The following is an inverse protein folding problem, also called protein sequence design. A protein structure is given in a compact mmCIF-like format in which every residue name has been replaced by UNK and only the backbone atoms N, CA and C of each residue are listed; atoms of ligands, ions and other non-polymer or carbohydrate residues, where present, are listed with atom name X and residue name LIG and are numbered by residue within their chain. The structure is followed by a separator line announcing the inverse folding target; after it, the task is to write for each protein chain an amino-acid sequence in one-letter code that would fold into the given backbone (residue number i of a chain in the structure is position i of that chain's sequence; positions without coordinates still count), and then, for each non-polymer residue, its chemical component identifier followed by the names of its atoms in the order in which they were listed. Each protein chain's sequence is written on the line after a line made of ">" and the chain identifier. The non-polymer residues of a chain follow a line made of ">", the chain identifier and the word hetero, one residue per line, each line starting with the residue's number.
data_IF_179277724769
#
_entry.id   IF_179277724769
#
_cell.length_a   1.000
_cell.length_b   1.000
_cell.length_c   1.000
_cell.angle_alpha   90.00
_cell.angle_beta   90.00
_cell.angle_gamma   90.00
#
_symmetry.space_group_name_H-M   'P 1'
#
loop_
_entity.id
_entity.type
_entity.pdbx_description
1 polymer ?
#
# COMPACT_ATOMS: atom_id res chain seq x y z
N UNK A 1 -20.62 37.50 5.15
CA UNK A 1 -19.33 37.19 5.11
C UNK A 1 -18.87 35.94 4.29
N UNK A 2 -18.62 36.18 3.04
CA UNK A 2 -18.17 35.02 2.10
C UNK A 2 -17.12 34.51 3.00
N UNK A 3 -16.89 32.98 2.91
CA UNK A 3 -15.93 32.22 4.10
C UNK A 3 -14.45 31.99 2.67
N UNK A 4 -13.69 32.86 3.43
CA UNK A 4 -12.09 32.61 2.72
C UNK A 4 -11.25 31.97 3.30
N UNK A 5 -10.82 30.95 2.39
CA UNK A 5 -10.11 29.63 3.05
C UNK A 5 -8.80 30.16 2.92
N UNK A 6 -8.43 31.45 2.24
CA UNK A 6 -6.90 32.03 2.24
C UNK A 6 -6.31 33.11 3.10
N UNK A 7 -7.40 33.38 4.08
CA UNK A 7 -7.43 34.10 5.69
C UNK A 7 -6.94 33.03 6.70
N UNK A 8 -7.12 31.36 6.65
CA UNK A 8 -6.67 30.80 7.70
C UNK A 8 -5.25 30.36 7.19
N UNK A 9 -4.72 30.40 9.15
CA UNK A 9 -3.24 29.27 9.01
C UNK A 9 -3.45 27.52 8.26
N UNK A 10 -2.56 27.46 8.05
CA UNK A 10 -2.33 26.09 7.46
C UNK A 10 -2.64 25.35 8.49
N UNK A 11 -2.08 25.32 9.41
CA UNK A 11 -2.45 24.72 10.46
C UNK A 11 -3.99 24.62 10.96
N UNK A 12 -4.67 25.69 11.08
CA UNK A 12 -6.12 25.61 11.19
C UNK A 12 -6.64 24.84 9.55
N UNK A 13 -6.57 25.01 8.55
CA UNK A 13 -6.86 24.30 7.60
C UNK A 13 -6.30 22.94 7.53
N UNK A 14 -5.43 22.32 8.05
CA UNK A 14 -4.97 21.49 8.39
C UNK A 14 -5.72 20.68 9.25
N UNK A 15 -6.20 20.99 10.47
CA UNK A 15 -6.80 20.69 11.55
C UNK A 15 -8.84 20.30 11.12
N UNK A 16 -9.04 20.99 10.34
CA UNK A 16 -10.24 21.39 9.67
C UNK A 16 -10.64 20.39 8.76
N UNK A 17 -9.52 19.93 8.08
CA UNK A 17 -9.71 19.15 6.81
C UNK A 17 -9.55 17.70 6.83
N UNK A 18 -8.46 17.54 7.66
CA UNK A 18 -7.78 15.63 7.96
C UNK A 18 -8.81 15.03 8.45
N UNK A 19 -8.98 14.23 7.39
CA UNK A 19 -9.61 12.58 7.76
C UNK A 19 -9.22 12.08 7.61
N UNK A 20 -9.20 10.70 7.76
CA UNK A 20 -8.94 9.29 7.56
C UNK A 20 -10.08 8.32 7.72
N UNK A 21 -10.53 7.85 6.67
CA UNK A 21 -11.96 7.40 7.03
C UNK A 21 -11.21 6.07 7.14
N UNK A 22 -12.35 5.17 8.15
CA UNK A 22 -12.01 3.96 8.74
C UNK A 22 -11.97 2.67 7.36
N UNK A 23 -12.74 2.60 6.57
CA UNK A 23 -12.53 1.58 5.52
C UNK A 23 -10.99 1.83 4.84
N UNK A 24 -10.48 2.70 4.52
CA UNK A 24 -8.86 2.76 3.99
C UNK A 24 -8.24 1.72 4.67
N UNK A 25 -8.76 1.52 6.04
CA UNK A 25 -7.30 0.81 7.23
C UNK A 25 -8.05 -0.58 7.18
N UNK A 26 -9.05 -0.49 7.27
CA UNK A 26 -10.10 -1.98 7.56
C UNK A 26 -9.74 -2.83 5.89
N UNK A 27 -9.33 -2.12 4.73
CA UNK A 27 -9.18 -2.12 3.43
C UNK A 27 -7.55 -3.13 3.57
N UNK A 28 -7.13 -3.57 4.31
CA UNK A 28 -5.60 -3.48 4.24
C UNK A 28 -5.15 -4.36 5.63
N UNK A 29 -4.03 -4.84 5.49
CA UNK A 29 -3.51 -5.75 6.55
C UNK A 29 -3.07 -4.64 8.32
N UNK A 30 -4.30 -4.81 9.21
CA UNK A 30 -4.84 -3.49 10.00
C UNK A 30 -3.12 -3.48 11.00
N UNK A 31 -2.45 -2.42 11.69
CA UNK A 31 -1.83 -2.31 12.19
C UNK A 31 -2.04 -2.55 13.82
N UNK A 32 -3.63 -1.66 13.88
CA UNK A 32 -4.36 -1.89 15.53
C UNK A 32 -4.39 -3.39 16.26
N UNK A 33 -4.12 -4.14 15.59
CA UNK A 33 -4.38 -5.57 16.20
C UNK A 33 -2.94 -6.28 17.00
N UNK A 34 -2.11 -4.98 16.82
CA UNK A 34 -0.54 -5.56 16.76
C UNK A 34 -0.12 -5.32 18.49
N UNK A 35 0.62 -5.84 18.85
CA UNK A 35 0.76 -5.13 20.18
C UNK A 35 1.80 -4.12 20.62
N UNK A 36 1.82 -3.29 21.08
CA UNK A 36 2.29 -2.14 21.71
C UNK A 36 3.84 -1.99 21.32
N UNK A 37 4.11 -0.91 20.90
CA UNK A 37 5.83 -0.40 21.00
C UNK A 37 6.75 -1.77 21.71
N UNK A 38 7.51 -2.16 20.91
CA UNK A 38 8.57 -2.51 21.24
C UNK A 38 9.46 -2.26 22.19
N UNK A 39 9.32 -1.52 23.06
CA UNK A 39 10.12 -0.68 24.26
C UNK A 39 11.35 -1.49 24.74
N UNK A 40 12.30 -1.03 23.77
CA UNK A 40 13.94 -1.03 23.80
C UNK A 40 14.22 -1.03 25.61
N UNK A 41 14.31 -1.95 26.55
CA UNK A 41 14.78 -1.62 27.72
C UNK A 41 16.38 -0.99 27.92
N UNK A 42 16.28 0.10 28.35
CA UNK A 42 17.96 0.77 28.33
C UNK A 42 18.77 -0.53 29.31
N UNK A 43 19.52 -1.32 28.42
CA UNK A 43 20.66 -2.55 28.90
C UNK A 43 21.73 -1.30 29.93
N UNK A 44 22.09 -0.85 30.75
CA UNK A 44 23.08 -0.83 31.49
C UNK A 44 23.98 -1.70 31.78
N UNK A 45 24.92 -1.82 31.57
CA UNK A 45 25.94 -3.16 32.25
C UNK A 45 27.20 -2.79 31.51
N UNK A 46 28.12 -2.49 32.46
CA UNK A 46 29.60 -3.17 31.86
C UNK A 46 29.58 -4.82 31.39
N UNK A 47 30.47 -4.00 29.67
CA UNK A 47 29.79 -5.46 29.10
C UNK A 47 31.02 -6.24 29.19
N UNK A 48 31.11 -7.32 29.50
CA UNK A 48 31.96 -8.79 29.58
C UNK A 48 32.16 -9.88 28.28
N UNK A 49 31.23 -9.45 27.15
CA UNK A 49 31.36 -10.88 26.11
C UNK A 49 31.75 -10.10 24.70
N UNK A 50 32.96 -10.29 24.39
CA UNK A 50 33.09 -9.86 22.78
C UNK A 50 32.03 -10.48 21.87
N UNK A 51 32.06 -9.75 20.59
CA UNK A 51 31.40 -9.99 19.07
C UNK A 51 31.66 -11.12 18.51
N UNK A 52 32.21 -11.97 19.07
CA UNK A 52 32.80 -13.24 18.48
C UNK A 52 34.16 -12.37 17.55
N UNK A 53 34.51 -12.88 16.34
CA UNK A 53 35.10 -12.99 15.46
C UNK A 53 34.65 -10.78 14.67
N UNK A 54 33.82 -10.82 14.79
CA UNK A 54 32.80 -9.35 14.74
C UNK A 54 34.04 -8.10 15.67
N UNK A 55 33.99 -8.90 16.56
CA UNK A 55 34.94 -7.49 17.45
C UNK A 55 36.58 -7.55 16.96
N UNK A 56 36.52 -7.79 16.06
CA UNK A 56 37.75 -7.39 15.05
C UNK A 56 38.04 -6.45 14.00
N UNK A 57 36.48 -5.85 13.96
CA UNK A 57 35.80 -4.68 12.92
C UNK A 57 35.91 -3.67 13.99
N UNK A 58 36.20 -2.40 13.94
CA UNK A 58 36.12 -1.49 13.70
C UNK A 58 33.98 -1.07 14.01
N UNK A 59 33.70 -0.29 14.26
CA UNK A 59 32.03 -0.16 14.73
C UNK A 59 31.75 0.74 13.83
N UNK A 60 32.47 1.17 13.27
CA UNK A 60 32.28 2.16 12.00
C UNK A 60 32.00 1.17 10.77
N UNK A 61 32.44 0.05 10.71
CA UNK A 61 32.59 -1.07 9.29
C UNK A 61 31.21 -1.52 9.61
N UNK A 62 31.24 -1.93 10.75
CA UNK A 62 29.70 -2.41 11.48
C UNK A 62 28.54 -1.78 11.25
N UNK A 63 28.97 -0.28 11.50
CA UNK A 63 27.54 0.60 11.20
C UNK A 63 27.39 0.72 10.18
N UNK A 64 28.48 1.14 9.02
CA UNK A 64 28.52 0.36 7.23
C UNK A 64 27.60 -0.55 6.51
N UNK A 65 27.95 -1.89 7.33
CA UNK A 65 27.57 -3.19 6.78
C UNK A 65 26.15 -3.76 6.82
N UNK A 66 26.04 -3.11 8.34
CA UNK A 66 24.73 -3.96 9.12
C UNK A 66 23.46 -3.62 8.20
N UNK A 67 23.36 -1.94 7.74
CA UNK A 67 21.97 -1.51 7.18
C UNK A 67 21.73 -2.15 6.16
N UNK A 68 23.05 -3.19 5.34
CA UNK A 68 22.40 -4.29 4.41
C UNK A 68 22.16 -5.65 4.30
N UNK A 69 21.84 -5.87 5.69
CA UNK A 69 21.14 -6.87 6.11
C UNK A 69 19.90 -7.06 6.53
N UNK A 70 19.18 -7.67 6.12
CA UNK A 70 17.27 -8.28 6.15
C UNK A 70 17.49 -7.93 7.89
N UNK A 71 16.58 -7.49 7.98
CA UNK A 71 15.77 -7.76 9.66
C UNK A 71 15.79 -9.45 10.44
N UNK A 72 15.61 -10.45 9.49
CA UNK A 72 15.85 -11.39 10.49
C UNK A 72 17.26 -11.77 10.90
N UNK A 73 18.28 -11.55 9.68
CA UNK A 73 19.96 -11.77 10.26
C UNK A 73 20.19 -10.60 11.42
N UNK A 74 19.69 -9.74 11.32
CA UNK A 74 19.74 -8.44 12.72
C UNK A 74 19.51 -9.48 13.45
N UNK A 75 17.86 -9.69 13.61
CA UNK A 75 17.52 -10.08 15.02
C UNK A 75 18.31 -11.18 15.44
N UNK A 76 18.66 -12.25 14.22
CA UNK A 76 19.48 -12.89 14.85
C UNK A 76 20.75 -12.60 15.21
N UNK A 77 21.78 -11.40 14.79
CA UNK A 77 22.61 -10.63 15.60
C UNK A 77 22.41 -10.47 17.29
N UNK A 78 21.42 -9.77 16.71
CA UNK A 78 20.96 -9.26 18.55
C UNK A 78 20.81 -10.10 19.64
N UNK A 79 20.20 -11.86 18.72
CA UNK A 79 19.95 -12.68 19.55
C UNK A 79 21.43 -13.30 20.32
N UNK A 80 22.46 -12.91 19.70
CA UNK A 80 23.72 -14.37 19.53
C UNK A 80 24.27 -13.60 21.10
N UNK A 81 24.50 -11.97 21.16
CA UNK A 81 25.02 -11.53 22.28
C UNK A 81 24.62 -10.06 22.72
N UNK A 82 24.71 -10.03 24.28
CA UNK A 82 24.43 -8.99 24.41
C UNK A 82 25.17 -7.18 23.50
N UNK A 83 26.22 -7.77 23.22
CA UNK A 83 27.08 -6.43 22.64
C UNK A 83 26.19 -6.74 21.15
N UNK A 84 25.78 -7.65 20.95
CA UNK A 84 24.96 -7.87 19.02
C UNK A 84 24.18 -7.17 19.25
N UNK A 85 23.39 -7.39 20.20
CA UNK A 85 21.66 -6.59 20.22
C UNK A 85 22.29 -4.79 20.54
N UNK A 86 23.29 -4.90 21.43
CA UNK A 86 23.38 -3.27 21.47
C UNK A 86 23.67 -2.71 20.18
N UNK A 87 24.85 -2.94 19.31
CA UNK A 87 25.08 -2.75 18.29
C UNK A 87 23.73 -2.33 17.23
N UNK A 88 23.34 -3.48 17.36
CA UNK A 88 22.12 -3.39 16.26
C UNK A 88 21.05 -2.35 16.41
N UNK A 89 20.85 -2.54 18.31
CA UNK A 89 20.00 -0.89 19.01
C UNK A 89 20.45 0.32 18.85
N UNK A 90 22.11 0.02 18.54
CA UNK A 90 22.66 1.48 18.26
C UNK A 90 22.60 2.32 16.93
N UNK A 91 22.43 1.18 15.72
CA UNK A 91 22.13 1.97 14.59
C UNK A 91 20.79 2.81 14.22
N UNK A 92 21.10 4.36 13.85
CA UNK A 92 20.09 5.23 13.74
C UNK A 92 19.02 4.50 12.89
N UNK A 93 19.07 4.44 11.69
CA UNK A 93 18.17 3.56 10.97
C UNK A 93 16.97 2.64 11.59
N UNK A 94 17.99 1.66 12.24
CA UNK A 94 16.46 0.71 13.21
C UNK A 94 15.95 1.45 14.05
N UNK A 95 16.62 2.37 14.55
CA UNK A 95 16.09 2.92 15.75
C UNK A 95 15.00 3.89 15.52
N UNK A 96 15.27 4.39 14.28
CA UNK A 96 14.16 5.42 13.42
C UNK A 96 12.67 4.24 12.97
N UNK A 97 13.49 3.13 12.71
CA UNK A 97 11.90 1.84 12.34
C UNK A 97 11.48 1.83 13.22
N UNK A 98 11.59 1.32 14.25
CA UNK A 98 10.72 0.72 15.62
C UNK A 98 10.22 2.13 16.05
N UNK A 99 10.52 3.09 16.12
CA UNK A 99 10.20 4.41 16.87
C UNK A 99 8.75 4.40 16.28
N UNK A 100 9.00 4.65 14.71
CA UNK A 100 7.95 4.81 13.74
C UNK A 100 6.41 3.92 13.50
N UNK A 101 7.48 2.52 13.37
CA UNK A 101 6.95 2.03 12.30
C UNK A 101 7.19 0.11 13.13
N UNK A 102 7.35 0.38 14.38
CA UNK A 102 7.73 -1.38 14.80
C UNK A 102 6.64 -2.33 14.37
N UNK A 103 5.54 -2.02 14.34
CA UNK A 103 4.49 -2.89 14.26
C UNK A 103 4.72 -3.66 12.88
N UNK A 104 5.73 -2.83 11.61
CA UNK A 104 5.91 -3.62 10.16
C UNK A 104 7.00 -5.25 10.74
N UNK A 105 7.44 -4.83 11.88
CA UNK A 105 8.08 -6.63 12.01
C UNK A 105 7.53 -7.34 12.33
N UNK A 106 6.08 -7.28 13.16
CA UNK A 106 5.28 -8.76 13.71
C UNK A 106 5.01 -8.76 12.23
N UNK A 107 4.05 -7.68 11.39
CA UNK A 107 3.47 -8.10 10.29
C UNK A 107 4.40 -8.71 9.07
N UNK A 108 5.83 -8.59 9.19
CA UNK A 108 6.88 -8.90 8.07
C UNK A 108 6.94 -10.39 8.96
N UNK A 109 7.19 -10.77 10.12
CA UNK A 109 7.03 -11.94 11.03
C UNK A 109 5.95 -13.24 10.84
N UNK A 110 4.64 -12.29 10.59
CA UNK A 110 3.36 -12.95 10.85
C UNK A 110 3.50 -13.75 9.24
N UNK A 111 3.44 -12.72 7.97
CA UNK A 111 3.59 -12.96 6.79
C UNK A 111 5.05 -13.94 6.29
N UNK A 112 5.92 -13.99 7.06
CA UNK A 112 6.76 -15.34 6.97
C UNK A 112 7.89 -14.47 6.03
N UNK A 113 7.78 -13.32 5.86
CA UNK A 113 9.14 -12.33 5.51
C UNK A 113 9.73 -11.91 5.68
N UNK A 114 9.88 -12.02 7.00
CA UNK A 114 10.96 -11.11 7.65
C UNK A 114 12.29 -11.01 6.98
N UNK A 115 13.15 -12.03 6.53
CA UNK A 115 14.19 -12.45 5.20
C UNK A 115 14.18 -11.30 4.42
N UNK A 116 13.43 -10.76 3.91
CA UNK A 116 12.88 -10.26 2.24
C UNK A 116 13.45 -8.83 2.27
N UNK A 117 13.56 -7.97 2.91
CA UNK A 117 13.67 -6.90 2.76
C UNK A 117 15.41 -6.00 3.75
N UNK A 118 16.03 -5.31 3.55
CA UNK A 118 16.99 -5.11 4.20
C UNK A 118 16.89 -3.49 5.20
N UNK A 119 17.59 -3.82 6.07
CA UNK A 119 17.30 -2.22 6.97
C UNK A 119 17.26 -1.27 6.15
N UNK A 120 18.48 -0.99 5.21
CA UNK A 120 18.38 0.59 4.70
C UNK A 120 17.42 0.19 3.65
N UNK A 121 16.96 -0.94 2.94
CA UNK A 121 15.21 -0.61 2.14
C UNK A 121 14.30 0.16 2.81
N UNK A 122 14.08 -0.50 4.34
CA UNK A 122 12.99 -0.29 5.02
C UNK A 122 13.14 1.15 5.32
N UNK A 123 14.52 1.53 5.19
CA UNK A 123 14.41 2.62 5.93
C UNK A 123 14.86 4.01 4.84
N UNK A 124 15.01 3.89 3.88
CA UNK A 124 14.92 4.29 2.73
C UNK A 124 13.12 4.41 2.60
N UNK A 125 12.29 3.51 2.45
CA UNK A 125 10.63 3.65 2.12
C UNK A 125 10.10 4.48 3.22
N UNK A 126 10.87 4.19 4.31
CA UNK A 126 10.21 5.34 5.37
C UNK A 126 10.50 7.06 5.25
N UNK A 127 11.43 7.37 4.04
CA UNK A 127 11.44 8.40 4.16
C UNK A 127 10.95 9.03 2.70
N UNK A 128 10.72 8.28 1.96
CA UNK A 128 10.04 8.83 1.53
C UNK A 128 8.52 8.44 1.37
N UNK A 129 7.82 9.29 0.56
CA UNK A 129 6.19 9.97 0.67
C UNK A 129 5.35 9.24 -0.69
N UNK A 130 6.05 9.15 -1.96
CA UNK A 130 5.90 9.25 -3.07
C UNK A 130 5.38 7.48 -3.44
N UNK A 131 3.93 7.15 -3.64
CA UNK A 131 3.75 5.94 -4.35
C UNK A 131 4.33 5.45 -5.60
N UNK A 132 5.03 4.68 -5.82
CA UNK A 132 5.66 4.19 -6.67
C UNK A 132 5.36 3.76 -8.15
N UNK A 133 4.37 3.91 -8.64
CA UNK A 133 3.01 4.02 -9.72
C UNK A 133 2.69 5.18 -10.19
N UNK A 134 1.96 5.76 -9.38
CA UNK A 134 1.64 7.50 -9.85
C UNK A 134 2.14 8.79 -9.10
N UNK A 135 3.14 8.29 -8.44
CA UNK A 135 3.79 9.31 -7.60
C UNK A 135 2.87 10.27 -6.50
N UNK A 136 2.10 9.97 -6.71
CA UNK A 136 0.85 10.63 -5.45
C UNK A 136 1.58 10.16 -3.74
N UNK A 137 0.98 10.85 -2.55
CA UNK A 137 1.23 10.35 -1.64
C UNK A 137 0.50 8.55 -1.40
N UNK A 138 2.17 8.18 -0.93
CA UNK A 138 1.71 6.46 -1.09
C UNK A 138 1.57 6.25 0.43
N UNK A 139 0.46 6.23 1.07
CA UNK A 139 0.15 6.11 2.91
C UNK A 139 0.76 4.64 2.99
N UNK A 140 0.92 3.39 2.20
CA UNK A 140 1.00 1.96 2.23
C UNK A 140 2.60 1.72 1.79
N UNK A 141 2.66 0.30 2.27
CA UNK A 141 4.04 -0.26 1.41
C UNK A 141 3.17 -1.65 1.31
N UNK A 142 3.76 -2.15 -0.31
CA UNK A 142 3.54 -3.02 -0.61
C UNK A 142 4.71 -4.32 0.08
N UNK A 143 4.07 -5.19 0.77
CA UNK A 143 5.11 -6.11 1.40
C UNK A 143 6.08 -7.24 0.73
N UNK A 144 6.10 -7.56 -0.45
CA UNK A 144 6.46 -8.13 -1.31
C UNK A 144 7.71 -7.36 -1.96
N UNK A 145 7.33 -6.34 -2.35
CA UNK A 145 8.45 -5.07 -3.05
C UNK A 145 9.12 -4.28 -1.89
N UNK A 146 8.58 -3.99 -1.01
CA UNK A 146 8.87 -2.66 -0.08
C UNK A 146 8.55 -1.77 -0.71
N UNK A 147 8.21 -1.61 -1.39
CA UNK A 147 7.64 0.06 -2.61
C UNK A 147 6.04 0.42 -1.64
N UNK A 148 5.95 1.66 -2.00
CA UNK A 148 5.26 2.72 -1.13
C UNK A 148 4.19 2.74 -2.49
N UNK A 149 2.34 2.73 -1.97
CA UNK A 149 1.72 2.90 -2.67
C UNK A 149 0.49 3.48 -2.48
N UNK A 150 -0.16 4.11 -2.82
CA UNK A 150 -1.78 5.25 -2.91
C UNK A 150 -2.71 4.27 -2.63
N UNK A 151 -3.61 4.20 -2.05
CA UNK A 151 -4.88 4.01 -1.84
C UNK A 151 -5.55 2.90 -3.16
N UNK A 152 -5.97 3.71 -4.17
CA UNK A 152 -6.21 4.04 -5.67
C UNK A 152 -4.85 2.99 -6.48
N UNK A 153 -4.10 3.22 -6.30
CA UNK A 153 -2.86 2.06 -6.99
C UNK A 153 -2.63 0.74 -6.08
N UNK A 154 -2.82 0.39 -5.48
CA UNK A 154 -3.44 -1.06 -4.34
C UNK A 154 -4.48 -1.61 -5.32
N UNK A 155 -5.51 -0.85 -5.51
CA UNK A 155 -6.82 -1.10 -5.69
C UNK A 155 -6.34 -1.62 -7.53
N UNK A 156 -6.17 -0.99 -8.34
CA UNK A 156 -6.38 -0.71 -9.61
C UNK A 156 -4.93 -1.20 -10.37
N UNK A 157 -3.86 -1.20 -9.74
CA UNK A 157 -2.35 -1.52 -10.46
C UNK A 157 -2.17 -3.18 -10.29
N UNK A 158 -1.90 -3.89 -11.54
CA UNK A 158 -1.81 -5.35 -11.14
C UNK A 158 -0.44 -5.69 -10.53
N UNK A 159 0.26 -4.35 -10.58
CA UNK A 159 1.74 -4.62 -9.92
C UNK A 159 1.74 -5.04 -8.34
N UNK A 160 1.02 -4.04 -7.74
CA UNK A 160 0.39 -3.94 -6.25
C UNK A 160 -0.70 -5.05 -5.62
N UNK A 161 -1.06 -5.61 -7.05
CA UNK A 161 -2.19 -7.74 -6.41
C UNK A 161 -1.06 -8.41 -5.72
N UNK A 162 -1.48 -8.95 -4.63
CA UNK A 162 -1.40 -10.77 -4.80
C UNK A 162 -2.32 -11.23 -5.22
N UNK A 163 -2.06 -12.76 -5.31
CA UNK A 163 -2.66 -13.81 -5.92
C UNK A 163 -2.16 -15.14 -5.01
N UNK A 164 -2.91 -16.00 -4.73
CA UNK A 164 -2.81 -17.10 -4.13
C UNK A 164 -1.89 -17.85 -4.86
N UNK A 165 -0.68 -19.08 -4.40
CA UNK A 165 0.02 -20.07 -5.20
C UNK A 165 -0.97 -21.16 -6.16
N UNK A 166 -1.86 -21.68 -6.02
CA UNK A 166 -2.95 -22.53 -6.77
C UNK A 166 -3.02 -21.64 -7.68
N UNK A 167 -3.97 -20.21 -7.13
CA UNK A 167 -4.20 -19.53 -8.69
C UNK A 167 -3.43 -19.02 -9.65
N UNK A 168 -2.30 -18.75 -8.74
CA UNK A 168 -0.85 -18.23 -10.29
C UNK A 168 -0.51 -19.90 -11.11
N UNK A 169 -0.38 -20.63 -10.57
CA UNK A 169 -0.51 -21.93 -11.05
C UNK A 169 -1.19 -22.24 -11.98
N UNK A 170 -2.38 -22.63 -11.72
CA UNK A 170 -3.92 -22.43 -12.49
C UNK A 170 -3.60 -20.85 -13.71
N UNK A 171 -3.58 -20.21 -13.59
CA UNK A 171 -3.79 -19.19 -14.46
C UNK A 171 -2.78 -18.86 -15.26
N UNK A 172 -1.31 -19.54 -14.89
CA UNK A 172 -0.02 -18.94 -15.77
C UNK A 172 0.67 -20.51 -16.03
N UNK A 173 -0.20 -21.67 -15.80
CA UNK A 173 0.12 -22.75 -16.22
C UNK A 173 1.96 -23.33 -15.30
N UNK A 174 1.73 -22.65 -14.51
CA UNK A 174 3.22 -22.89 -13.32
C UNK A 174 3.22 -24.27 -12.78
N UNK A 175 4.02 -25.06 -12.81
CA UNK A 175 4.63 -25.98 -11.93
C UNK A 175 4.82 -25.46 -10.59
N UNK A 176 4.34 -26.67 -9.70
CA UNK A 176 4.86 -26.20 -7.85
C UNK A 176 6.21 -25.81 -7.76
N UNK A 177 7.64 -26.82 -8.59
CA UNK A 177 9.00 -26.54 -8.29
C UNK A 177 9.07 -24.84 -9.28
N UNK A 178 8.42 -24.23 -9.79
CA UNK A 178 8.72 -23.02 -10.75
C UNK A 178 8.13 -21.87 -9.52
N UNK A 179 7.31 -22.42 -9.24
CA UNK A 179 6.39 -21.59 -7.81
C UNK A 179 7.24 -21.25 -6.79
N UNK A 180 8.14 -22.21 -6.35
CA UNK A 180 9.12 -22.05 -5.32
C UNK A 180 10.03 -21.02 -5.36
N UNK A 181 10.37 -20.32 -6.95
CA UNK A 181 10.89 -19.68 -7.06
C UNK A 181 10.92 -18.57 -6.44
N UNK A 182 9.59 -18.00 -6.53
CA UNK A 182 9.11 -16.78 -6.55
C UNK A 182 8.81 -16.53 -5.07
N UNK A 183 9.36 -14.78 -4.59
CA UNK A 183 8.77 -14.32 -3.25
C UNK A 183 7.33 -14.68 -2.44
N UNK A 184 7.52 -15.66 -1.65
CA UNK A 184 5.95 -16.08 -1.07
C UNK A 184 5.83 -15.43 0.54
N UNK A 185 5.03 -14.36 0.76
CA UNK A 185 3.97 -14.71 1.95
C UNK A 185 2.97 -15.07 2.53
N UNK A 186 2.70 -15.37 3.63
CA UNK A 186 1.30 -16.15 4.44
C UNK A 186 0.59 -14.56 4.37
N UNK A 187 -0.58 -14.55 3.89
CA UNK A 187 -1.93 -13.83 3.87
C UNK A 187 -1.73 -14.19 6.16
N UNK A 188 -1.92 -12.70 6.36
CA UNK A 188 -2.24 -12.23 7.61
C UNK A 188 -4.13 -12.41 7.85
N UNK A 189 -4.73 -13.46 9.16
CA UNK A 189 -5.66 -13.48 9.02
C UNK A 189 -6.45 -12.32 9.58
N UNK A 190 -7.44 -12.43 9.21
CA UNK A 190 -8.48 -10.63 9.09
C UNK A 190 -9.69 -10.63 8.22
N UNK A 191 -10.40 -9.46 8.32
CA UNK A 191 -11.35 -8.75 7.43
C UNK A 191 -10.25 -8.20 6.80
N UNK A 192 -10.64 -7.94 5.76
CA UNK A 192 -10.42 -7.06 4.50
C UNK A 192 -11.35 -6.15 3.30
N UNK A 193 -12.11 -4.95 3.41
CA UNK A 193 -12.94 -4.67 3.04
C UNK A 193 -12.54 -3.83 1.57
N UNK A 194 -11.78 -4.12 1.33
CA UNK A 194 -11.29 -3.44 -0.38
C UNK A 194 -12.02 -3.39 -1.53
N UNK A 195 -13.40 -4.26 -1.36
CA UNK A 195 -14.50 -3.89 -2.34
C UNK A 195 -15.56 -4.92 -1.72
N UNK A 196 -15.28 -5.57 -0.90
CA UNK A 196 -16.36 -6.52 -0.70
C UNK A 196 -15.76 -7.01 1.14
N UNK A 197 -16.55 -7.06 1.84
CA UNK A 197 -15.94 -7.17 3.44
C UNK A 197 -15.74 -9.07 3.32
N UNK A 198 -14.24 -9.39 3.59
CA UNK A 198 -13.66 -10.85 3.09
C UNK A 198 -13.19 -11.08 4.55
N UNK A 199 -13.74 -11.75 5.53
CA UNK A 199 -13.06 -12.40 6.89
C UNK A 199 -12.54 -13.42 6.26
N UNK A 200 -11.29 -13.60 6.36
CA UNK A 200 -9.95 -14.50 5.80
C UNK A 200 -9.44 -15.25 7.21
N UNK A 201 -10.23 -16.57 7.56
CA UNK A 201 -9.40 -16.85 9.05
C UNK A 201 -8.46 -17.68 8.74
N UNK A 202 -8.24 -18.11 7.43
CA UNK A 202 -7.13 -19.28 7.39
C UNK A 202 -6.19 -18.07 6.90
N UNK A 203 -4.85 -18.85 7.29
CA UNK A 203 -3.87 -18.37 6.20
C UNK A 203 -3.45 -18.91 4.70
N UNK A 204 -3.06 -18.36 3.72
CA UNK A 204 -2.64 -19.06 2.43
C UNK A 204 -1.62 -18.24 2.38
N UNK A 205 -0.58 -19.19 0.91
CA UNK A 205 0.35 -18.33 0.43
C UNK A 205 0.20 -17.56 -1.03
N UNK A 206 0.51 -16.72 -0.43
CA UNK A 206 0.33 -15.44 -1.27
C UNK A 206 1.60 -15.01 -1.89
N UNK A 207 1.87 -14.61 -3.58
CA UNK A 207 2.62 -14.00 -4.27
C UNK A 207 2.39 -12.59 -5.27
N UNK A 208 3.17 -12.02 -5.55
CA UNK A 208 3.02 -11.08 -6.33
C UNK A 208 2.47 -11.21 -8.04
N UNK A 209 1.22 -10.94 -8.20
CA UNK A 209 0.80 -10.89 -9.88
C UNK A 209 1.98 -10.84 -10.95
N UNK A 210 2.33 -9.62 -10.60
CA UNK A 210 3.29 -9.23 -11.83
C UNK A 210 4.83 -10.44 -11.61
N UNK A 211 5.00 -10.51 -10.46
CA UNK A 211 6.39 -11.51 -10.07
C UNK A 211 5.46 -12.87 -10.76
N UNK A 212 4.52 -13.76 -10.97
CA UNK A 212 4.03 -14.79 -11.05
C UNK A 212 3.49 -14.45 -12.71
N UNK A 213 3.47 -13.45 -13.45
CA UNK A 213 3.47 -13.38 -14.76
C UNK A 213 4.48 -13.04 -15.09
N UNK A 214 5.41 -12.63 -14.90
CA UNK A 214 7.33 -12.43 -15.70
C UNK A 214 7.26 -13.92 -15.36
N UNK A 215 7.34 -14.52 -14.48
CA UNK A 215 7.83 -16.22 -14.81
C UNK A 215 7.29 -16.69 -15.21
N UNK A 216 6.03 -16.59 -15.36
CA UNK A 216 5.09 -17.10 -16.76
C UNK A 216 5.74 -17.02 -17.76
N UNK A 217 6.35 -15.41 -18.60
CA UNK A 217 6.80 -15.23 -19.78
C UNK A 217 8.13 -15.98 -19.96
N UNK A 218 8.89 -16.18 -18.71
CA UNK A 218 10.12 -16.65 -18.81
C UNK A 218 10.12 -17.96 -19.29
N UNK A 219 9.02 -18.71 -18.91
CA UNK A 219 8.89 -20.24 -18.76
C UNK A 219 8.47 -20.54 -20.30
N UNK A 220 7.15 -20.33 -20.73
CA UNK A 220 6.63 -20.46 -21.95
C UNK A 220 6.65 -19.31 -23.07
N UNK A 221 7.93 -18.19 -22.88
CA UNK A 221 8.49 -17.21 -24.02
C UNK A 221 7.50 -16.32 -23.86
N UNK A 222 6.23 -16.33 -23.71
CA UNK A 222 5.35 -15.31 -24.07
C UNK A 222 4.14 -15.24 -23.46
N UNK A 223 2.98 -14.53 -23.45
CA UNK A 223 1.46 -14.18 -22.95
C UNK A 223 1.05 -15.12 -24.27
N UNK A 224 1.44 -15.27 -25.07
CA UNK A 224 0.58 -15.72 -26.65
C UNK A 224 0.78 -17.10 -26.39
N UNK A 225 1.97 -17.78 -26.25
CA UNK A 225 2.49 -19.43 -26.02
C UNK A 225 1.94 -19.79 -24.64
N UNK A 226 1.58 -19.01 -23.96
CA UNK A 226 0.99 -19.38 -22.92
C UNK A 226 -0.63 -19.43 -23.34
N UNK A 227 -1.26 -18.80 -23.58
CA UNK A 227 -2.60 -18.45 -24.19
C UNK A 227 -2.98 -19.89 -25.27
N UNK A 228 -1.49 -20.14 -26.47
CA UNK A 228 -1.82 -21.48 -26.89
C UNK A 228 -2.10 -22.73 -26.08
N UNK A 229 -0.96 -22.78 -25.47
CA UNK A 229 -0.92 -23.99 -24.72
C UNK A 229 -1.94 -24.11 -23.48
N UNK A 230 -1.99 -23.51 -22.49
CA UNK A 230 -3.40 -23.26 -21.72
C UNK A 230 -4.62 -21.69 -22.11
N UNK A 231 -5.65 -22.51 -23.02
CA UNK A 231 -6.56 -21.63 -23.55
C UNK A 231 -7.35 -21.61 -22.39
N UNK A 232 -7.82 -20.07 -22.49
CA UNK A 232 -9.06 -19.64 -21.29
C UNK A 232 -10.61 -19.37 -22.23
N UNK A 233 -11.52 -20.84 -22.00
CA UNK A 233 -12.85 -20.83 -22.67
C UNK A 233 -13.48 -19.66 -22.46
N UNK A 234 -13.77 -18.55 -23.13
CA UNK A 234 -14.04 -17.16 -22.98
C UNK A 234 -16.44 -17.68 -23.13
N UNK A 235 -16.15 -18.41 -23.44
CA UNK A 235 -17.93 -18.94 -23.49
C UNK A 235 -18.15 -19.29 -22.25
N UNK A 236 -17.55 -20.26 -21.69
CA UNK A 236 -17.71 -20.08 -19.64
C UNK A 236 -18.11 -18.87 -19.17
N UNK A 237 -19.06 -18.82 -18.69
CA UNK A 237 -19.32 -17.89 -17.66
C UNK A 237 -19.08 -18.22 -16.14
N UNK A 238 -17.66 -18.31 -16.35
CA UNK A 238 -17.14 -19.01 -14.81
C UNK A 238 -16.51 -17.63 -14.13
N UNK A 239 -16.73 -17.49 -13.18
CA UNK A 239 -16.20 -15.98 -12.48
C UNK A 239 -14.44 -16.25 -12.27
N UNK A 240 -13.75 -17.37 -12.13
CA UNK A 240 -12.55 -17.89 -12.18
C UNK A 240 -11.64 -17.85 -13.81
N UNK A 241 -12.38 -18.17 -14.95
CA UNK A 241 -12.05 -17.30 -15.92
C UNK A 241 -11.69 -16.21 -16.00
N UNK A 242 -12.97 -15.76 -16.17
CA UNK A 242 -12.86 -13.94 -16.28
C UNK A 242 -11.70 -13.53 -15.49
N UNK A 243 -11.28 -14.02 -14.11
CA UNK A 243 -10.30 -14.02 -12.95
C UNK A 243 -8.98 -14.09 -13.94
N UNK A 244 -9.12 -14.58 -14.54
CA UNK A 244 -7.87 -15.37 -15.30
C UNK A 244 -7.70 -14.65 -16.20
N UNK A 245 -8.06 -14.10 -17.36
CA UNK A 245 -8.24 -13.48 -18.35
C UNK A 245 -7.82 -12.02 -17.81
N UNK A 246 -8.55 -11.68 -16.99
CA UNK A 246 -7.62 -10.50 -16.30
C UNK A 246 -6.66 -10.29 -15.45
N UNK A 247 -5.68 -11.04 -15.12
CA UNK A 247 -4.57 -10.94 -14.62
C UNK A 247 -3.42 -11.69 -16.20
N UNK A 248 -4.10 -12.53 -17.07
CA UNK A 248 -3.27 -12.39 -18.00
C UNK A 248 -3.39 -11.44 -18.85
N UNK A 249 -4.30 -10.50 -18.88
CA UNK A 249 -4.45 -9.07 -19.72
C UNK A 249 -4.04 -8.05 -19.08
N UNK A 250 -3.80 -8.31 -17.94
CA UNK A 250 -3.37 -7.29 -16.92
C UNK A 250 -1.97 -6.42 -17.19
N UNK A 251 -1.78 -5.17 -17.85
CA UNK A 251 -0.51 -4.50 -18.16
C UNK A 251 0.37 -4.09 -16.55
N UNK A 252 1.46 -4.16 -16.72
CA UNK A 252 2.55 -3.87 -15.69
C UNK A 252 3.24 -2.78 -15.75
N UNK A 253 3.42 -1.48 -15.95
CA UNK A 253 3.76 -0.32 -16.02
C UNK A 253 3.42 0.53 -15.30
N UNK A 254 4.15 2.20 -14.58
CA UNK A 254 3.65 2.80 -13.91
C UNK A 254 2.30 3.20 -14.65
N UNK A 255 1.19 3.62 -13.73
CA UNK A 255 -0.13 4.16 -14.37
C UNK A 255 0.59 5.61 -15.04
N UNK A 256 0.78 6.09 -16.46
CA UNK A 256 0.98 6.99 -16.95
C UNK A 256 0.32 8.28 -16.90
N UNK A 257 -0.79 8.18 -16.18
CA UNK A 257 -1.94 9.21 -15.67
C UNK A 257 -2.34 9.06 -14.32
N UNK A 258 -2.92 9.89 -13.74
CA UNK A 258 -3.11 9.63 -12.25
C UNK A 258 -4.23 8.82 -12.21
N UNK A 259 -4.27 7.99 -10.69
CA UNK A 259 -5.50 6.82 -10.89
C UNK A 259 -6.58 7.61 -10.66
N UNK A 260 -6.69 8.65 -10.44
CA UNK A 260 -8.01 9.60 -9.98
C UNK A 260 -8.95 9.39 -11.14
N UNK A 261 -8.86 9.33 -12.40
CA UNK A 261 -8.73 9.24 -13.68
C UNK A 261 -8.95 8.11 -14.69
N UNK A 262 -8.19 7.30 -14.27
CA UNK A 262 -8.31 5.96 -14.23
C UNK A 262 -9.14 5.26 -14.53
N UNK A 263 -10.33 4.71 -15.19
CA UNK A 263 -11.25 3.81 -14.68
C UNK A 263 -10.91 2.70 -13.62
N UNK A 264 -11.57 1.94 -12.95
CA UNK A 264 -11.57 0.56 -12.52
C UNK A 264 -11.19 -0.32 -13.19
N UNK A 265 -11.76 0.00 -14.21
CA UNK A 265 -12.46 -1.49 -15.65
C UNK A 265 -11.08 -1.23 -17.01
N UNK A 266 -10.30 -0.38 -17.20
CA UNK A 266 -9.40 -0.27 -17.96
C UNK A 266 -8.25 -0.55 -18.02
N UNK A 267 -7.31 -1.03 -17.01
CA UNK A 267 -6.20 -2.00 -16.94
C UNK A 267 -6.26 -3.33 -17.66
N UNK A 268 -7.68 -3.92 -17.63
CA UNK A 268 -7.78 -4.71 -18.81
C UNK A 268 -8.93 -4.90 -20.62
N UNK A 269 -9.07 -3.72 -20.14
CA UNK A 269 -9.70 -3.54 -21.63
C UNK A 269 -11.59 -4.50 -21.91
N UNK A 270 -11.71 -4.55 -20.52
CA UNK A 270 -13.31 -5.39 -20.56
C UNK A 270 -13.83 -5.60 -19.63
N UNK A 271 -15.20 -4.20 -19.64
CA UNK A 271 -16.18 -3.54 -19.15
C UNK A 271 -16.95 -4.34 -17.71
N UNK A 272 -16.53 -5.81 -17.27
CA UNK A 272 -17.70 -6.80 -17.00
C UNK A 272 -16.33 -7.77 -16.23
N UNK A 273 -14.81 -7.52 -16.09
CA UNK A 273 -14.28 -8.01 -14.83
C UNK A 273 -14.08 -7.50 -13.58
N UNK A 274 -14.46 -7.84 -12.50
CA UNK A 274 -13.46 -7.54 -11.37
C UNK A 274 -11.97 -7.29 -11.45
N UNK A 275 -12.06 -6.11 -10.97
CA UNK A 275 -10.17 -5.35 -10.84
C UNK A 275 -9.49 -6.39 -10.31
N UNK A 276 -7.89 -6.90 -10.54
CA UNK A 276 -7.52 -7.82 -10.33
C UNK A 276 -6.89 -7.96 -8.93
N UNK A 277 -7.32 -6.94 -7.91
CA UNK A 277 -7.04 -6.65 -6.54
C UNK A 277 -8.46 -7.79 -5.65
N UNK A 278 -9.54 -7.71 -6.70
CA UNK A 278 -10.79 -8.24 -6.18
C UNK A 278 -11.02 -9.06 -5.25
N UNK A 279 -10.61 -10.10 -4.99
CA UNK A 279 -10.33 -11.20 -4.17
C UNK A 279 -9.23 -11.79 -3.30
N UNK A 280 -7.88 -10.54 -3.71
CA UNK A 280 -6.82 -10.58 -2.60
C UNK A 280 -6.42 -8.95 -2.13
N UNK A 281 -7.40 -8.06 -2.57
CA UNK A 281 -7.23 -6.63 -1.93
C UNK A 281 -6.56 -6.14 -0.81
N UNK A 282 -5.66 -5.74 -0.47
CA UNK A 282 -5.12 -5.36 0.86
C UNK A 282 -4.64 -6.24 1.75
N UNK A 283 -4.26 -7.32 1.06
CA UNK A 283 -3.83 -8.55 1.55
C UNK A 283 -1.82 -8.93 1.46
N UNK A 284 -1.94 -7.94 0.76
CA UNK A 284 -0.41 -7.78 0.30
C UNK A 284 0.49 -6.52 0.63
N UNK A 285 -1.04 -5.56 1.93
CA UNK A 285 -0.58 -4.29 1.85
C UNK A 285 -0.30 -3.82 3.26
N UNK A 286 0.16 -2.79 3.66
CA UNK A 286 0.09 -2.60 5.22
C UNK A 286 0.04 -1.09 5.60
N UNK A 287 -0.57 -0.02 6.49
CA UNK A 287 -0.56 1.07 6.68
C UNK A 287 0.88 1.32 6.77
N UNK A 288 1.89 2.71 6.19
CA UNK A 288 3.45 2.95 6.39
C UNK A 288 3.47 3.95 6.17
N UNK A 289 3.69 4.72 7.03
CA UNK A 289 3.92 6.13 7.46
C UNK A 289 4.89 6.85 6.96
N UNK A 290 5.30 8.35 6.50
CA UNK A 290 6.49 8.72 6.12
C UNK A 290 6.76 9.53 7.25
N UNK A 291 8.35 9.83 7.63
CA UNK A 291 9.09 9.99 8.42
C UNK A 291 9.93 11.29 7.73
N UNK A 292 9.23 12.70 7.80
CA UNK A 292 9.79 13.91 7.37
C UNK A 292 9.88 14.66 8.12
N UNK A 293 11.51 15.00 8.30
CA UNK A 293 11.63 15.89 9.47
C UNK A 293 11.60 15.99 10.55
N UNK A 294 11.49 14.36 11.22
CA UNK A 294 11.54 14.02 12.71
C UNK A 294 9.83 13.73 12.68
N UNK A 295 9.14 13.91 11.86
CA UNK A 295 7.39 13.97 11.65
C UNK A 295 7.12 12.80 11.14
N UNK A 296 5.93 12.16 11.84
CA UNK A 296 5.57 11.33 11.11
C UNK A 296 4.31 11.42 10.54
N UNK A 297 4.38 11.61 9.29
CA UNK A 297 2.83 11.72 8.49
C UNK A 297 2.20 10.23 7.95
N UNK A 298 1.14 10.06 8.59
CA UNK A 298 0.18 9.00 8.06
C UNK A 298 -0.58 8.85 6.81
N UNK A 299 -0.34 10.18 6.36
CA UNK A 299 -1.38 10.38 4.64
C UNK A 299 -2.77 10.82 5.52
N UNK A 300 -3.36 12.08 5.01
CA UNK A 300 -4.88 12.32 5.15
C UNK A 300 -5.63 12.50 4.26
N UNK A 301 -6.74 12.40 4.40
CA UNK A 301 -7.67 12.56 2.85
C UNK A 301 -8.41 14.07 3.61
N UNK A 302 -9.14 14.51 2.43
CA UNK A 302 -9.97 15.85 2.37
C UNK A 302 -11.52 15.60 3.13
N UNK A 303 -11.59 16.09 4.06
CA UNK A 303 -12.86 16.04 5.17
C UNK A 303 -13.99 16.55 3.69
N UNK A 304 -13.48 17.67 2.82
CA UNK A 304 -15.03 18.17 1.73
C UNK A 304 -14.74 17.10 0.65
N UNK A 305 -13.89 16.43 0.11
CA UNK A 305 -14.04 15.45 -1.08
C UNK A 305 -14.51 14.44 -0.34
N UNK A 306 -14.19 13.94 1.46
CA UNK A 306 -14.54 12.83 1.59
C UNK A 306 -16.22 13.18 2.21
N UNK A 307 -16.92 14.09 2.46
CA UNK A 307 -17.89 14.26 2.62
C UNK A 307 -19.02 14.57 1.56
N UNK A 308 -18.58 14.90 0.26
CA UNK A 308 -19.33 15.21 -0.76
C UNK A 308 -19.33 13.75 -1.66
N UNK A 309 -18.24 12.83 -1.45
CA UNK A 309 -18.35 11.16 -2.26
C UNK A 309 -19.54 10.63 -1.53
N UNK A 310 -19.86 11.06 -0.25
CA UNK A 310 -21.03 10.71 0.92
C UNK A 310 -22.02 10.93 0.17
N UNK A 311 -22.03 11.96 0.26
CA UNK A 311 -23.78 13.27 0.34
C UNK A 311 -24.11 12.51 -1.16
N UNK A 312 -23.01 12.26 -2.48
CA UNK A 312 -23.33 12.86 -3.67
C UNK A 312 -24.14 10.93 -3.87
N UNK A 313 -23.29 10.23 -3.26
CA UNK A 313 -24.09 8.43 -3.46
C UNK A 313 -24.93 8.47 -2.96
N UNK A 314 -25.38 9.17 -1.74
CA UNK A 314 -26.74 8.93 -0.52
C UNK A 314 -28.01 9.92 -1.06
N UNK A 315 -27.67 10.98 -2.38
CA UNK A 315 -28.59 11.42 -2.50
C UNK A 315 -28.87 11.16 -4.61
N UNK A 316 -28.01 10.20 -5.09
CA UNK A 316 -28.31 10.11 -6.17
C UNK A 316 -28.48 11.68 -7.43
N UNK A 317 -28.13 12.63 -7.27
CA UNK A 317 -28.07 13.91 -7.29
C UNK A 317 -27.27 13.40 -8.97
N UNK A 318 -27.63 14.46 -10.02
CA UNK A 318 -26.86 14.57 -11.13
C UNK A 318 -26.19 15.88 -11.46
N UNK A 319 -25.77 16.86 -10.46
CA UNK A 319 -25.10 18.44 -10.47
C UNK A 319 -23.28 17.80 -10.64
N UNK A 320 -22.72 16.89 -10.51
CA UNK A 320 -21.31 16.67 -10.62
C UNK A 320 -20.57 17.09 -12.01
N UNK A 321 -21.20 17.03 -13.30
CA UNK A 321 -20.54 17.71 -14.37
C UNK A 321 -20.11 18.68 -14.41
N UNK A 322 -20.52 19.60 -13.08
CA UNK A 322 -19.87 20.85 -13.27
C UNK A 322 -19.24 20.71 -11.95
N UNK A 323 -18.58 20.11 -11.41
CA UNK A 323 -17.59 19.91 -10.39
C UNK A 323 -16.50 19.34 -10.37
N UNK A 324 -16.23 18.67 -11.65
CA UNK A 324 -15.19 17.96 -12.02
C UNK A 324 -14.81 18.55 -13.24
N UNK A 325 -13.06 18.20 -12.79
CA UNK A 325 -12.22 19.43 -13.82
C UNK A 325 -12.74 19.22 -15.42
N UNK A 326 -12.75 19.63 -16.12
CA UNK A 326 -12.58 19.72 -17.41
C UNK A 326 -11.46 18.80 -18.24
N UNK A 327 -12.22 17.77 -18.66
CA UNK A 327 -10.89 16.47 -19.37
C UNK A 327 -10.72 15.39 -18.00
N UNK A 328 -11.60 15.22 -17.03
CA UNK A 328 -11.54 14.26 -16.11
C UNK A 328 -12.62 12.87 -16.54
N UNK A 329 -13.77 13.36 -17.05
CA UNK A 329 -15.08 12.99 -17.51
C UNK A 329 -15.22 12.93 -18.94
N UNK A 330 -14.95 11.84 -19.47
CA UNK A 330 -15.49 11.24 -21.41
C UNK A 330 -17.00 10.10 -21.01
N UNK A 331 -17.74 10.27 -22.20
CA UNK A 331 -18.85 9.37 -21.92
C UNK A 331 -18.46 8.16 -22.84
N UNK A 332 -16.64 8.03 -23.31
CA UNK A 332 -16.54 7.12 -24.21
C UNK A 332 -15.83 5.68 -23.45
N UNK A 333 -15.92 4.76 -24.64
CA UNK A 333 -15.66 3.11 -23.53
C UNK A 333 -14.20 3.80 -23.13
N UNK A 334 -13.64 3.83 -21.78
CA UNK A 334 -12.77 3.66 -20.94
C UNK A 334 -11.82 4.92 -20.09
N UNK A 335 -13.27 5.35 -19.64
CA UNK A 335 -13.02 6.53 -19.15
C UNK A 335 -13.49 6.33 -17.93
N UNK A 336 -13.11 7.08 -16.53
CA UNK A 336 -13.63 6.87 -15.14
C UNK A 336 -15.10 7.95 -15.05
N UNK A 337 -16.13 7.24 -14.37
CA UNK A 337 -17.23 7.52 -14.27
C UNK A 337 -17.46 8.97 -13.30
N UNK A 338 -17.93 9.97 -13.27
CA UNK A 338 -17.71 11.15 -12.57
C UNK A 338 -18.12 10.80 -10.74
N UNK A 339 -18.77 9.36 -10.81
CA UNK A 339 -18.89 8.86 -8.96
C UNK A 339 -17.77 7.89 -8.74
N UNK A 340 -17.09 7.32 -9.80
CA UNK A 340 -15.99 6.50 -9.54
C UNK A 340 -14.87 7.76 -9.06
N UNK A 341 -14.50 8.83 -10.48
CA UNK A 341 -13.13 9.72 -9.57
C UNK A 341 -13.76 10.09 -8.18
N UNK A 342 -14.92 10.62 -7.65
CA UNK A 342 -15.08 11.48 -6.26
C UNK A 342 -14.93 10.33 -5.54
N UNK A 343 -14.90 8.84 -5.30
CA UNK A 343 -14.84 7.96 -4.75
C UNK A 343 -13.19 8.29 -4.72
N UNK A 344 -12.25 8.06 -5.82
CA UNK A 344 -10.88 8.16 -5.86
C UNK A 344 -10.41 8.96 -5.14
N UNK A 345 -11.12 10.34 -5.31
CA UNK A 345 -10.77 11.39 -4.82
C UNK A 345 -11.15 11.57 -3.44
N UNK A 346 -11.66 11.43 -2.65
CA UNK A 346 -12.02 10.99 -1.65
C UNK A 346 -11.08 10.05 -0.43
N UNK A 347 -10.76 8.81 -1.54
CA UNK A 347 -9.41 8.18 -0.88
C UNK A 347 -8.52 8.76 -1.27
N UNK A 348 -7.67 9.89 -1.56
CA UNK A 348 -6.38 10.23 -1.93
C UNK A 348 -5.65 10.92 -0.82
N UNK A 349 -5.19 10.65 -0.12
CA UNK A 349 -4.03 10.69 0.77
C UNK A 349 -3.36 12.01 0.59
N UNK A 350 -2.80 12.72 1.65
CA UNK A 350 -2.25 13.88 1.21
C UNK A 350 -0.85 13.98 2.16
N UNK A 351 0.23 14.62 2.20
CA UNK A 351 1.34 15.25 3.29
C UNK A 351 0.54 15.96 3.78
N UNK A 352 1.51 16.69 4.76
CA UNK A 352 0.21 17.69 5.38
C UNK A 352 0.83 19.24 4.65
N UNK A 353 1.57 19.60 3.92
CA UNK A 353 2.02 20.47 3.34
C UNK A 353 0.60 20.43 1.95
N UNK A 354 0.75 18.95 1.28
CA UNK A 354 -0.20 18.39 0.51
C UNK A 354 -1.44 18.86 0.16
N UNK A 355 -1.97 18.38 1.72
CA UNK A 355 -3.39 18.36 1.90
C UNK A 355 -3.50 20.09 2.37
N UNK A 356 -3.24 20.55 2.88
CA UNK A 356 -3.34 22.48 3.31
C UNK A 356 -3.42 23.02 1.60
N UNK A 357 -2.24 22.89 0.37
CA UNK A 357 -2.14 23.42 -0.58
C UNK A 357 -3.57 22.80 -1.37
N UNK A 358 -4.24 21.44 -0.82
CA UNK A 358 -5.36 20.89 -2.17
C UNK A 358 -6.45 21.30 -1.19
N UNK A 359 -6.43 21.79 -0.33
CA UNK A 359 -8.02 21.84 0.70
C UNK A 359 -8.03 23.48 0.06
N UNK A 360 -6.84 24.66 -0.30
CA UNK A 360 -7.23 26.02 -0.49
C UNK A 360 -7.73 26.10 -2.10
N UNK A 361 -7.23 25.11 -2.90
CA UNK A 361 -7.85 24.76 -3.85
C UNK A 361 -9.32 24.09 -4.71
N UNK A 362 -9.31 23.35 -3.08
CA UNK A 362 -10.64 22.28 -3.19
C UNK A 362 -12.26 23.16 -3.35
N UNK A 363 -12.95 23.19 -4.65
CA UNK A 363 -14.14 23.43 -4.00
C UNK A 363 -14.88 23.12 -3.15
N UNK A 364 -14.78 21.58 -2.68
CA UNK A 364 -15.87 21.10 -1.52
C UNK A 364 -14.71 20.83 -0.13
N UNK A 365 -14.12 21.50 -0.37
CA UNK A 365 -13.39 22.06 1.41
C UNK A 365 -13.92 23.23 1.59
N UNK A 366 -14.08 24.55 0.85
CA UNK A 366 -14.91 25.19 0.70
C UNK A 366 -16.23 25.09 1.50
N UNK A 367 -16.92 24.32 0.99
CA UNK A 367 -18.24 24.07 1.19
C UNK A 367 -18.64 23.64 2.46
N UNK A 368 -17.43 22.47 2.80
CA UNK A 368 -17.37 21.62 3.99
C UNK A 368 -17.31 22.39 5.34
N UNK A 369 -16.54 23.49 4.69
CA UNK A 369 -16.31 24.42 5.94
C UNK A 369 -17.30 25.55 6.37
N UNK A 370 -18.01 25.68 5.59
CA UNK A 370 -19.16 26.70 5.61
C UNK A 370 -20.26 26.25 6.77
N UNK A 371 -20.42 24.99 6.81
CA UNK A 371 -21.21 23.98 7.60
C UNK A 371 -21.04 24.19 8.45
N UNK A 372 -21.91 24.62 9.63
CA UNK A 372 -22.30 24.91 11.11
C UNK A 372 -22.49 23.65 11.74
N UNK A 373 -21.64 22.54 12.52
CA UNK A 373 -22.08 21.15 13.30
C UNK A 373 -21.33 19.96 12.66
N UNK A 374 -20.21 20.02 11.72
CA UNK A 374 -19.44 18.95 11.90
C UNK A 374 -17.95 19.39 12.50
N UNK A 375 -17.54 18.92 13.77
CA UNK A 375 -16.87 19.31 14.19
C UNK A 375 -16.47 18.28 15.33
N UNK A 376 -16.42 16.86 14.92
CA UNK A 376 -15.58 16.04 15.76
C UNK A 376 -14.22 16.11 15.32
N UNK A 377 -13.28 16.60 15.90
CA UNK A 377 -12.11 16.31 15.39
C UNK A 377 -11.49 15.15 16.06
N UNK A 378 -10.91 13.88 14.77
CA UNK A 378 -10.08 12.87 15.54
C UNK A 378 -8.75 13.23 16.64
#
# INVERSE_FOLDING_TARGET
>A
MAFSMNDLSDETVFRRLACRPDFIDDAVISSAKLPARVTFKKLQSRIRRPLGQLHSLPLELLHEALPYLDIRSLWSLARTCRRGKIVVEALPMFRDLVKSVGYTFAILRDAKILGMHSLMKLHAVLHSDRCVSCGAYGCFIFLLSAERCCFECQVVNPSLCVISVPVAGDCFGLKKSQLKSLPIMWSIPGAYDLFKSKSRQLSMRLVSLKAAKDLAVKVHGSLDALESKFPLDPETRNVKIAMFETYRKAYSPPIASDPLTCPYWTASGLRNLAPPSAIFGGMGVMPFPCLYKGRIEHGQCCSGCWYLSRTTIQQNNHLWDLLIPAGCLNSAPGYCTAEEYLIKLSCRAWSHVGLVEHGRECPFAATFMSQPGHWDPI
#
